data_IF_381109956097
#
_entry.id   IF_381109956097
#
_cell.length_a   1.000
_cell.length_b   1.000
_cell.length_c   1.000
_cell.angle_alpha   90.00
_cell.angle_beta   90.00
_cell.angle_gamma   90.00
#
_symmetry.space_group_name_H-M   'P 1'
#
loop_
_entity.id
_entity.type
_entity.pdbx_description
1 polymer ?
#
# COMPACT_ATOMS: atom_id res chain seq x y z
N UNK A 1 40.52 -27.73 -14.39
CA UNK A 1 40.86 -26.34 -13.30
C UNK A 1 39.35 -25.39 -13.37
N UNK A 2 39.84 -25.15 -11.97
CA UNK A 2 38.68 -24.31 -11.04
C UNK A 2 38.63 -22.89 -11.83
N UNK A 3 36.98 -23.01 -12.72
CA UNK A 3 37.36 -21.43 -12.96
C UNK A 3 36.71 -20.70 -11.98
N UNK A 4 37.08 -19.56 -11.47
CA UNK A 4 36.39 -18.88 -10.31
C UNK A 4 34.78 -18.14 -10.69
N UNK A 5 33.98 -17.64 -9.62
CA UNK A 5 33.07 -16.56 -10.33
C UNK A 5 33.82 -15.16 -10.60
N UNK A 6 33.24 -14.59 -11.10
CA UNK A 6 33.84 -13.14 -11.72
C UNK A 6 33.15 -12.22 -10.99
N UNK A 7 31.75 -11.78 -9.94
CA UNK A 7 30.78 -11.21 -10.14
C UNK A 7 31.61 -10.45 -8.60
N UNK A 8 32.39 -9.40 -8.30
CA UNK A 8 32.22 -9.03 -7.03
C UNK A 8 31.17 -8.57 -6.28
N UNK A 9 31.50 -7.85 -4.85
CA UNK A 9 30.57 -7.80 -3.98
C UNK A 9 30.00 -6.31 -4.12
N UNK A 10 30.64 -5.63 -4.83
CA UNK A 10 30.74 -4.18 -5.31
C UNK A 10 29.74 -4.17 -6.64
N UNK A 11 29.51 -5.25 -7.57
CA UNK A 11 28.53 -5.27 -8.21
C UNK A 11 27.34 -6.16 -8.23
N UNK A 12 27.01 -6.79 -6.74
CA UNK A 12 25.07 -7.67 -6.99
C UNK A 12 24.45 -5.84 -6.73
N UNK A 13 23.43 -6.68 -7.47
CA UNK A 13 22.12 -5.55 -7.67
C UNK A 13 22.02 -5.75 -5.97
N UNK A 14 21.16 -4.65 -6.00
CA UNK A 14 20.55 -4.12 -4.81
C UNK A 14 19.58 -5.09 -4.14
N UNK A 15 19.03 -5.94 -4.81
CA UNK A 15 18.15 -6.78 -4.33
C UNK A 15 18.52 -7.94 -4.75
N UNK A 16 17.29 -8.87 -3.85
CA UNK A 16 17.58 -10.69 -4.62
C UNK A 16 16.25 -11.11 -5.29
N UNK A 17 16.01 -11.64 -6.41
CA UNK A 17 17.06 -12.11 -7.15
C UNK A 17 18.39 -11.43 -7.47
N UNK A 18 19.69 -11.48 -7.65
CA UNK A 18 20.47 -10.53 -8.45
C UNK A 18 19.65 -9.64 -9.86
N UNK A 19 19.30 -8.92 -9.71
CA UNK A 19 17.94 -8.22 -11.01
C UNK A 19 18.80 -6.74 -10.76
N UNK A 20 18.99 -6.05 -11.89
CA UNK A 20 18.69 -4.48 -11.97
C UNK A 20 17.74 -3.98 -12.57
N UNK A 21 16.52 -5.49 -13.25
CA UNK A 21 15.13 -4.73 -13.57
C UNK A 21 13.90 -4.07 -12.92
N UNK A 22 13.87 -4.08 -11.62
CA UNK A 22 13.00 -3.82 -10.70
C UNK A 22 13.46 -2.58 -9.53
N UNK A 23 14.69 -1.88 -9.94
CA UNK A 23 15.13 -1.10 -9.03
C UNK A 23 15.78 0.54 -9.64
N UNK A 24 14.89 1.69 -9.97
CA UNK A 24 15.26 2.65 -10.38
C UNK A 24 15.23 3.36 -8.55
N UNK A 25 15.95 4.59 -8.89
CA UNK A 25 16.59 5.58 -7.47
C UNK A 25 14.90 5.81 -7.51
N UNK A 26 14.02 6.03 -7.77
CA UNK A 26 12.66 6.89 -7.99
C UNK A 26 11.66 5.71 -8.59
N UNK A 27 10.42 5.28 -7.88
CA UNK A 27 9.54 4.98 -8.21
C UNK A 27 8.44 6.10 -8.78
N UNK A 28 8.54 5.78 -10.28
CA UNK A 28 7.30 7.03 -10.88
C UNK A 28 6.58 6.27 -11.58
N UNK A 29 5.22 7.35 -11.18
CA UNK A 29 3.97 6.84 -11.51
C UNK A 29 3.32 7.74 -12.14
N UNK A 30 2.40 7.26 -13.27
CA UNK A 30 1.37 8.02 -14.04
C UNK A 30 0.23 7.71 -14.39
N UNK A 31 -1.08 8.42 -14.54
CA UNK A 31 -2.19 8.09 -15.06
C UNK A 31 -2.46 6.88 -14.04
N UNK A 32 -2.81 7.35 -12.64
CA UNK A 32 -3.83 6.15 -12.18
C UNK A 32 -5.13 6.78 -12.00
N UNK A 33 -5.52 5.46 -11.83
CA UNK A 33 -7.05 5.20 -11.10
C UNK A 33 -7.61 4.60 -9.89
N UNK A 34 -8.18 5.54 -9.14
CA UNK A 34 -8.09 4.78 -7.53
C UNK A 34 -9.18 4.90 -7.19
N UNK A 35 -10.03 3.55 -6.76
CA UNK A 35 -11.36 3.70 -5.43
C UNK A 35 -10.68 3.67 -4.17
N UNK A 36 -11.50 4.41 -3.26
CA UNK A 36 -11.01 4.63 -1.82
C UNK A 36 -12.17 5.02 -1.49
N UNK A 37 -11.95 4.07 -0.13
CA UNK A 37 -12.60 4.04 1.00
C UNK A 37 -11.66 4.31 2.38
N UNK A 38 -12.54 5.25 3.42
CA UNK A 38 -11.91 5.82 4.39
C UNK A 38 -12.83 5.35 5.53
N UNK A 39 -12.40 4.13 6.32
CA UNK A 39 -13.83 3.49 7.19
C UNK A 39 -13.15 3.86 8.66
N UNK A 40 -14.11 3.25 10.04
CA UNK A 40 -13.67 2.83 11.24
C UNK A 40 -13.90 1.36 11.45
N UNK A 41 -13.21 0.86 12.38
CA UNK A 41 -13.09 0.06 12.80
C UNK A 41 -13.39 -0.22 14.14
N UNK A 42 -13.57 -1.84 14.80
CA UNK A 42 -13.05 -1.93 16.11
C UNK A 42 -11.85 -2.45 16.43
N UNK A 43 -11.49 -1.65 17.55
CA UNK A 43 -10.13 -1.85 18.07
C UNK A 43 -9.25 -3.14 17.86
N UNK A 44 -9.96 -4.21 18.77
CA UNK A 44 -9.74 -5.71 19.27
C UNK A 44 -9.49 -6.13 17.73
N UNK A 45 -10.47 -6.11 16.37
CA UNK A 45 -10.16 -6.54 15.25
C UNK A 45 -9.20 -5.94 14.49
N UNK A 46 -8.38 -5.46 15.08
CA UNK A 46 -7.29 -4.92 14.21
C UNK A 46 -6.22 -4.58 15.08
N UNK A 47 -6.28 -4.11 15.78
CA UNK A 47 -4.88 -3.85 17.24
C UNK A 47 -3.59 -5.05 16.83
N UNK A 48 -4.10 -6.18 16.77
CA UNK A 48 -2.77 -6.85 16.18
C UNK A 48 -2.17 -6.91 14.68
N UNK A 49 -2.54 -5.95 13.71
CA UNK A 49 -2.19 -5.41 12.78
C UNK A 49 -1.39 -4.44 12.89
N UNK A 50 -1.14 -3.97 14.00
CA UNK A 50 -0.14 -2.78 14.61
C UNK A 50 0.87 -2.84 15.52
N UNK A 51 2.56 -3.11 15.10
CA UNK A 51 3.54 -3.57 15.71
C UNK A 51 3.67 -2.02 16.80
N UNK A 52 4.19 -2.87 18.15
CA UNK A 52 4.68 -1.82 19.30
C UNK A 52 5.89 -1.09 18.65
N UNK A 53 6.46 0.34 18.79
CA UNK A 53 5.67 1.03 19.53
C UNK A 53 4.71 2.06 19.22
N UNK A 54 4.04 1.54 17.57
CA UNK A 54 2.84 2.59 17.03
C UNK A 54 1.51 2.22 17.67
N UNK A 55 0.70 3.33 17.64
CA UNK A 55 -0.29 3.45 18.47
C UNK A 55 -1.37 4.18 17.65
N UNK A 56 -2.84 3.57 17.53
CA UNK A 56 -3.85 4.31 16.71
C UNK A 56 -4.05 5.58 16.73
N UNK A 57 -4.10 6.51 16.14
CA UNK A 57 -4.22 8.10 15.97
C UNK A 57 -5.65 8.54 16.40
N UNK A 58 -6.34 7.28 16.44
CA UNK A 58 -8.06 7.81 17.06
C UNK A 58 -8.13 6.95 17.87
N UNK A 59 -9.20 6.98 18.74
CA UNK A 59 -9.81 6.20 19.61
C UNK A 59 -10.70 5.20 18.90
N UNK A 60 -11.58 5.22 17.98
CA UNK A 60 -11.72 4.12 16.78
C UNK A 60 -10.86 4.46 15.70
N UNK A 61 -9.99 3.17 15.66
CA UNK A 61 -8.91 2.73 14.37
C UNK A 61 -9.70 3.33 12.99
N UNK A 62 -9.18 4.40 12.74
CA UNK A 62 -9.55 4.52 11.11
C UNK A 62 -8.81 4.24 10.08
N UNK A 63 -8.76 3.20 8.99
CA UNK A 63 -8.73 2.52 8.18
C UNK A 63 -8.68 3.54 6.90
N UNK A 64 -8.21 2.87 6.27
CA UNK A 64 -8.31 3.26 4.33
C UNK A 64 -7.73 2.28 3.29
N UNK A 65 -8.99 1.85 2.56
CA UNK A 65 -8.54 0.90 1.50
C UNK A 65 -8.40 1.50 0.54
N UNK A 66 -8.04 1.62 -0.64
CA UNK A 66 -7.45 1.89 -1.76
C UNK A 66 -7.47 0.90 -2.75
N UNK A 67 -7.87 0.29 -3.84
CA UNK A 67 -7.94 0.07 -4.78
C UNK A 67 -7.55 0.28 -6.17
N UNK A 68 -6.14 0.58 -6.95
CA UNK A 68 -5.78 1.40 -8.05
C UNK A 68 -5.48 0.62 -9.23
N UNK A 69 -5.00 1.10 -9.94
CA UNK A 69 -4.76 0.79 -11.45
C UNK A 69 -3.79 2.38 -11.65
N UNK A 70 -2.21 1.81 -11.67
CA UNK A 70 -1.44 2.18 -12.09
C UNK A 70 -1.13 1.98 -13.49
N UNK A 71 -1.65 2.71 -14.44
CA UNK A 71 -1.56 3.08 -16.19
C UNK A 71 -0.25 2.69 -16.63
N UNK A 72 0.72 3.85 -16.00
CA UNK A 72 2.45 4.06 -16.42
C UNK A 72 3.00 3.72 -14.62
N UNK A 73 4.31 2.65 -15.05
CA UNK A 73 4.94 3.35 -13.68
C UNK A 73 6.07 2.84 -14.55
N UNK A 74 7.56 3.23 -13.13
CA UNK A 74 9.12 2.56 -13.67
C UNK A 74 9.20 1.03 -13.58
N UNK A 75 8.02 0.14 -13.42
CA UNK A 75 7.80 -0.91 -12.51
C UNK A 75 6.78 -1.77 -13.31
N UNK A 76 6.49 -1.00 -14.53
CA UNK A 76 5.45 -1.48 -15.23
C UNK A 76 4.21 -0.92 -15.09
N UNK A 77 2.89 -1.38 -15.60
CA UNK A 77 1.46 -1.24 -15.55
C UNK A 77 1.22 -2.72 -15.07
N UNK A 78 0.72 -2.11 -13.43
CA UNK A 78 -0.28 -2.58 -12.61
C UNK A 78 -1.18 -2.43 -11.67
N UNK A 79 -1.72 -3.53 -11.23
CA UNK A 79 -2.78 -3.31 -10.09
C UNK A 79 -2.62 -3.33 -9.19
N UNK A 80 -3.24 -2.51 -7.72
CA UNK A 80 -2.75 -2.70 -6.37
C UNK A 80 -3.91 -2.58 -5.02
N UNK A 81 -4.23 -3.07 -4.58
CA UNK A 81 -4.76 -2.90 -3.45
C UNK A 81 -4.47 -2.35 -2.43
N UNK A 82 -4.54 -1.46 -1.35
CA UNK A 82 -3.44 -0.82 -0.19
C UNK A 82 -4.40 -0.44 0.70
N UNK A 83 -3.88 -1.34 2.18
CA UNK A 83 -4.71 -0.86 3.26
C UNK A 83 -4.10 -0.57 4.21
N UNK A 84 -4.56 0.28 5.14
CA UNK A 84 -3.54 1.21 6.25
C UNK A 84 -4.19 1.45 6.75
N UNK A 85 -3.71 1.71 8.28
CA UNK A 85 -4.46 2.35 9.34
C UNK A 85 -3.78 3.60 9.62
N UNK A 86 -4.49 4.90 10.49
CA UNK A 86 -3.89 6.34 10.80
C UNK A 86 -3.47 5.48 12.00
N UNK A 87 -2.05 5.44 12.12
CA UNK A 87 -1.28 5.86 13.57
C UNK A 87 -0.65 6.51 13.70
N UNK A 88 -0.42 6.78 15.25
CA UNK A 88 0.50 7.77 15.86
C UNK A 88 2.44 7.09 16.17
N UNK A 89 3.14 7.67 15.62
CA UNK A 89 4.19 7.37 16.00
C UNK A 89 5.40 8.54 16.28
N UNK A 90 6.18 8.84 17.83
CA UNK A 90 6.75 10.41 18.16
C UNK A 90 6.42 11.77 17.32
N UNK A 91 5.00 11.47 17.78
CA UNK A 91 4.01 12.52 18.32
C UNK A 91 3.74 13.40 16.42
N UNK A 92 3.68 12.77 15.31
CA UNK A 92 3.63 12.07 14.28
C UNK A 92 2.57 11.41 13.71
N UNK A 93 1.40 11.50 12.99
CA UNK A 93 0.59 10.98 12.29
C UNK A 93 0.98 9.93 10.75
N UNK A 94 1.10 8.62 10.78
CA UNK A 94 1.52 8.28 9.73
C UNK A 94 0.02 7.34 9.00
N UNK A 95 0.12 6.93 7.64
CA UNK A 95 -0.73 6.09 7.26
C UNK A 95 0.25 4.21 7.45
N UNK A 96 0.28 3.74 8.13
CA UNK A 96 0.92 1.97 9.01
C UNK A 96 0.32 1.34 7.69
N UNK A 97 1.30 0.87 6.51
CA UNK A 97 1.01 -0.22 5.71
C UNK A 97 0.36 -1.59 6.40
N UNK A 98 -0.23 -1.83 6.36
CA UNK A 98 -0.92 -3.36 6.87
C UNK A 98 -0.79 -4.36 6.09
N UNK A 99 -1.54 -3.97 4.99
CA UNK A 99 -1.26 -5.28 3.81
C UNK A 99 -1.42 -4.40 2.42
N UNK A 100 -0.68 -5.40 1.09
CA UNK A 100 -0.60 -4.59 0.08
C UNK A 100 -0.77 -5.62 -0.77
N UNK A 101 -1.77 -5.38 -2.02
CA UNK A 101 -1.51 -6.86 -2.80
C UNK A 101 -1.32 -6.21 -4.23
N UNK A 102 -0.63 -7.03 -5.39
CA UNK A 102 -0.13 -5.93 -6.58
C UNK A 102 -0.49 -7.40 -7.52
N UNK A 103 -0.28 -6.81 -8.96
CA UNK A 103 -0.80 -7.90 -10.06
C UNK A 103 0.67 -8.09 -10.32
N UNK A 104 1.59 -6.91 -10.36
CA UNK A 104 3.05 -7.21 -11.13
C UNK A 104 4.14 -7.83 -9.82
N UNK A 105 5.19 -8.47 -10.84
CA UNK A 105 6.37 -9.14 -9.97
C UNK A 105 7.10 -7.83 -9.65
N UNK A 106 7.36 -7.09 -10.53
CA UNK A 106 8.24 -6.26 -10.34
C UNK A 106 8.12 -5.10 -9.20
N UNK A 107 6.33 -4.50 -9.04
CA UNK A 107 5.86 -3.80 -8.30
C UNK A 107 6.24 -4.50 -7.00
N UNK A 108 6.05 -6.09 -7.03
CA UNK A 108 6.28 -6.81 -5.24
C UNK A 108 7.57 -6.25 -4.62
N UNK A 109 8.50 -7.06 -5.65
CA UNK A 109 9.97 -6.83 -5.34
C UNK A 109 10.35 -5.82 -4.71
N UNK A 110 10.31 -4.48 -5.99
CA UNK A 110 10.97 -3.19 -5.25
C UNK A 110 10.18 -2.55 -4.07
N UNK A 111 8.74 -2.94 -3.65
CA UNK A 111 8.07 -2.40 -2.86
C UNK A 111 8.24 -2.73 -1.56
N UNK A 112 8.64 -4.60 -1.64
CA UNK A 112 9.06 -5.71 -0.33
C UNK A 112 9.96 -5.01 0.34
N UNK A 113 11.60 -4.70 -0.97
CA UNK A 113 12.82 -5.36 -0.50
C UNK A 113 13.21 -3.76 -0.38
N UNK A 114 13.28 -3.02 -0.87
CA UNK A 114 13.25 -1.76 -0.71
C UNK A 114 12.26 -1.16 0.57
N UNK A 115 11.24 -0.63 0.85
CA UNK A 115 10.45 -0.16 1.56
C UNK A 115 9.65 -0.72 2.61
N UNK A 116 9.78 -1.98 2.51
CA UNK A 116 9.17 -3.03 3.13
C UNK A 116 7.65 -2.84 3.68
N UNK A 117 6.95 -2.79 2.45
CA UNK A 117 5.32 -3.37 1.86
C UNK A 117 5.30 -4.51 1.42
N UNK A 118 3.98 -4.92 2.43
CA UNK A 118 3.88 -6.07 2.90
C UNK A 118 3.06 -6.75 1.96
N UNK A 119 3.47 -6.86 1.16
CA UNK A 119 2.91 -6.77 -0.51
C UNK A 119 2.73 -8.59 -1.23
N UNK A 120 2.24 -8.81 -1.69
CA UNK A 120 1.83 -10.02 -2.01
C UNK A 120 1.04 -9.85 -3.66
N UNK A 121 1.35 -11.50 -4.45
CA UNK A 121 0.47 -11.10 -5.15
C UNK A 121 -1.01 -11.80 -5.33
N UNK A 122 -1.74 -10.84 -6.45
CA UNK A 122 -3.00 -11.19 -6.19
C UNK A 122 -3.70 -11.10 -8.15
N UNK A 123 -4.89 -11.40 -7.86
CA UNK A 123 -5.93 -10.76 -9.25
C UNK A 123 -6.51 -9.50 -8.28
N UNK A 124 -6.20 -8.43 -8.99
CA UNK A 124 -7.02 -7.55 -8.67
C UNK A 124 -7.17 -6.67 -10.36
N UNK A 125 -8.86 -5.72 -10.82
CA UNK A 125 -8.84 -5.17 -11.51
C UNK A 125 -10.59 -4.20 -11.12
N UNK A 126 -10.08 -3.23 -11.80
CA UNK A 126 -11.07 -2.16 -11.56
C UNK A 126 -11.81 -1.63 -13.55
N UNK A 127 -13.14 -2.06 -13.14
CA UNK A 127 -13.97 -1.96 -14.49
C UNK A 127 -15.01 -1.16 -14.23
N UNK A 128 -15.47 -0.15 -15.26
CA UNK A 128 -16.73 0.64 -15.35
C UNK A 128 -17.68 -0.35 -15.51
N UNK A 129 -19.08 0.13 -15.18
CA UNK A 129 -20.40 -0.39 -15.80
C UNK A 129 -21.51 0.65 -15.24
N UNK A 130 -21.76 1.04 -16.23
CA UNK A 130 -22.99 2.68 -16.41
C UNK A 130 -22.44 3.40 -15.81
N UNK A 131 -22.88 3.59 -14.69
CA UNK A 131 -22.30 4.88 -14.05
C UNK A 131 -21.58 4.58 -12.26
N UNK A 132 -20.97 3.24 -12.45
CA UNK A 132 -20.46 2.56 -11.30
C UNK A 132 -18.92 1.90 -11.55
N UNK A 133 -18.39 2.65 -10.92
CA UNK A 133 -16.66 2.02 -10.72
C UNK A 133 -16.79 0.65 -10.09
N UNK A 134 -16.54 -0.54 -10.40
CA UNK A 134 -15.88 -1.50 -9.49
C UNK A 134 -14.04 -1.75 -9.31
N UNK A 135 -14.72 -2.43 -8.04
CA UNK A 135 -13.16 -2.75 -7.80
C UNK A 135 -12.90 -3.68 -7.39
N UNK A 136 -12.63 -5.51 -7.80
CA UNK A 136 -12.23 -5.88 -7.38
C UNK A 136 -11.00 -6.85 -6.94
N UNK A 137 -11.10 -7.97 -5.59
CA UNK A 137 -9.48 -7.92 -5.31
C UNK A 137 -9.87 -9.43 -4.72
N UNK A 138 -8.51 -10.65 -5.15
CA UNK A 138 -8.83 -11.94 -4.66
C UNK A 138 -7.36 -11.95 -4.62
N UNK A 139 -7.17 -13.25 -3.89
CA UNK A 139 -5.99 -13.94 -3.93
C UNK A 139 -6.06 -14.90 -5.20
N UNK A 140 -4.42 -15.30 -5.65
CA UNK A 140 -4.14 -15.32 -6.77
C UNK A 140 -5.21 -16.80 -6.85
N UNK A 141 -5.73 -17.17 -7.69
CA UNK A 141 -6.80 -18.43 -8.24
C UNK A 141 -7.73 -18.47 -6.99
N UNK A 142 -8.20 -17.89 -6.53
CA UNK A 142 -9.33 -17.99 -5.14
C UNK A 142 -10.59 -16.83 -5.48
N UNK A 143 -11.24 -16.94 -4.94
CA UNK A 143 -12.67 -16.30 -5.17
C UNK A 143 -12.75 -14.75 -4.25
N UNK A 144 -12.91 -13.65 -5.41
CA UNK A 144 -12.93 -11.84 -4.46
C UNK A 144 -12.93 -12.31 -3.16
N UNK A 145 -12.25 -11.53 -2.35
CA UNK A 145 -12.17 -11.52 -0.65
C UNK A 145 -12.95 -9.94 -0.70
N UNK A 146 -12.86 -8.78 -2.04
CA UNK A 146 -13.32 -7.88 -1.53
C UNK A 146 -13.71 -7.36 -3.34
N UNK A 147 -14.80 -6.98 -3.31
CA UNK A 147 -15.06 -5.97 -4.15
C UNK A 147 -15.97 -4.49 -3.70
N UNK A 148 -15.62 -3.28 -4.18
CA UNK A 148 -15.77 -2.20 -4.11
C UNK A 148 -16.25 -1.87 -5.30
N UNK A 149 -17.75 -1.05 -4.77
CA UNK A 149 -18.36 -0.73 -5.69
C UNK A 149 -19.10 1.14 -5.67
N UNK A 150 -18.31 2.08 -6.43
CA UNK A 150 -18.71 3.36 -6.17
C UNK A 150 -19.29 3.78 -7.32
N UNK A 151 -20.43 4.31 -6.91
CA UNK A 151 -21.40 5.22 -7.97
C UNK A 151 -21.02 6.84 -7.51
N UNK A 152 -19.75 7.45 -8.60
CA UNK A 152 -19.72 8.82 -8.26
C UNK A 152 -21.28 9.41 -8.57
N UNK A 153 -21.34 10.39 -7.71
CA UNK A 153 -22.25 11.86 -7.87
C UNK A 153 -22.20 12.90 -7.38
N UNK A 154 -21.09 13.35 -6.82
CA UNK A 154 -20.80 14.68 -6.89
C UNK A 154 -19.20 15.07 -7.45
N UNK A 155 -18.65 15.49 -8.14
CA UNK A 155 -17.25 16.30 -7.90
C UNK A 155 -16.85 17.04 -6.75
N UNK A 156 -15.86 16.79 -6.41
CA UNK A 156 -14.97 17.55 -5.14
C UNK A 156 -13.76 18.83 -5.94
N UNK A 157 -14.63 19.91 -5.47
CA UNK A 157 -13.62 21.37 -6.56
C UNK A 157 -12.46 20.95 -6.17
N UNK A 158 -11.98 20.71 -4.85
CA UNK A 158 -10.48 21.49 -4.38
C UNK A 158 -10.05 19.76 -3.61
N UNK A 159 -8.86 19.47 -3.79
CA UNK A 159 -8.13 18.56 -3.27
C UNK A 159 -7.76 19.09 -1.28
N UNK A 160 -8.51 18.54 -0.39
CA UNK A 160 -8.42 18.73 0.70
C UNK A 160 -8.42 17.47 1.66
N UNK A 161 -7.67 16.53 0.66
CA UNK A 161 -7.38 15.00 1.57
C UNK A 161 -6.63 15.32 2.00
N UNK A 162 -6.61 14.83 3.72
CA UNK A 162 -5.61 14.86 4.55
C UNK A 162 -4.55 13.71 4.16
N UNK A 163 -2.84 13.94 3.94
CA UNK A 163 -2.20 12.95 3.92
C UNK A 163 -1.28 12.93 4.96
N UNK A 164 -0.90 11.75 5.02
CA UNK A 164 0.08 10.99 6.10
C UNK A 164 1.06 10.91 5.17
N UNK A 165 2.07 10.69 5.94
CA UNK A 165 3.50 9.47 5.55
C UNK A 165 3.22 8.32 5.45
N UNK A 166 3.33 7.29 4.61
CA UNK A 166 2.94 6.20 4.89
C UNK A 166 4.48 5.34 5.21
N UNK A 167 4.12 4.13 6.71
CA UNK A 167 5.18 3.63 7.12
C UNK A 167 4.73 2.26 7.00
N UNK A 168 5.96 1.53 6.73
CA UNK A 168 6.19 0.29 6.57
C UNK A 168 6.42 -0.57 7.49
N UNK A 169 6.80 -1.47 7.89
CA UNK A 169 7.73 -2.50 8.94
C UNK A 169 8.13 -3.35 7.72
N UNK A 170 9.31 -2.72 7.37
CA UNK A 170 10.73 -3.89 7.10
C UNK A 170 11.26 -4.69 7.65
N UNK A 171 11.03 -5.94 6.95
CA UNK A 171 11.53 -7.29 8.00
C UNK A 171 12.47 -8.29 6.96
N UNK A 172 13.52 -8.31 7.40
CA UNK A 172 14.32 -9.63 6.12
C UNK A 172 15.11 -10.58 7.65
N UNK A 173 14.47 -11.70 7.67
CA UNK A 173 14.32 -13.13 8.29
C UNK A 173 15.86 -13.49 8.65
N UNK A 174 15.82 -14.07 9.35
CA UNK A 174 17.67 -15.13 9.41
C UNK A 174 16.77 -16.42 8.64
N UNK A 175 17.88 -17.18 8.39
CA UNK A 175 18.15 -18.46 7.72
C UNK A 175 18.29 -19.41 8.46
N UNK A 176 18.65 -18.90 9.90
CA UNK A 176 18.39 -19.36 11.04
C UNK A 176 17.14 -18.93 11.94
N UNK A 177 16.22 -20.18 12.25
CA UNK A 177 14.68 -19.71 12.31
C UNK A 177 15.03 -19.49 13.98
N UNK A 178 15.80 -20.29 14.66
CA UNK A 178 15.98 -19.31 16.16
C UNK A 178 16.42 -17.82 16.19
N UNK A 179 17.12 -17.55 15.60
CA UNK A 179 18.09 -16.62 15.33
C UNK A 179 16.76 -15.33 15.04
N UNK A 180 16.96 -13.89 16.09
CA UNK A 180 16.61 -12.65 15.51
C UNK A 180 16.40 -12.37 13.55
N UNK A 181 15.84 -11.52 13.28
CA UNK A 181 15.91 -11.34 11.96
C UNK A 181 17.10 -10.69 11.85
N UNK A 182 17.48 -10.51 10.48
CA UNK A 182 18.36 -9.70 10.04
C UNK A 182 18.60 -8.47 10.01
N UNK A 183 17.14 -7.83 9.68
CA UNK A 183 16.51 -6.51 9.37
C UNK A 183 14.87 -6.46 9.97
N UNK A 184 14.52 -5.49 11.09
CA UNK A 184 13.55 -4.89 11.24
C UNK A 184 13.57 -3.86 11.92
N UNK A 185 12.93 -3.01 10.84
CA UNK A 185 12.62 -1.85 10.85
C UNK A 185 11.31 -0.78 10.46
N UNK A 186 11.54 0.05 11.31
CA UNK A 186 9.82 0.72 10.38
C UNK A 186 10.36 2.43 9.49
N UNK A 187 9.86 2.26 8.36
CA UNK A 187 10.47 2.52 7.04
C UNK A 187 9.47 3.43 6.59
N UNK A 188 9.90 5.14 6.67
CA UNK A 188 8.91 5.96 5.78
C UNK A 188 9.41 6.26 4.47
N UNK A 189 8.47 6.83 3.76
CA UNK A 189 8.92 7.19 2.27
C UNK A 189 8.65 8.26 2.18
N UNK A 190 9.98 9.64 1.28
CA UNK A 190 9.56 10.55 1.03
C UNK A 190 9.39 10.57 -0.75
N UNK A 191 8.78 11.39 -1.27
CA UNK A 191 8.73 11.62 -2.88
C UNK A 191 7.43 12.49 -3.10
N UNK A 192 6.88 12.59 -4.28
CA UNK A 192 5.91 13.61 -4.49
C UNK A 192 4.89 13.16 -4.63
N UNK A 193 3.51 13.29 -3.45
CA UNK A 193 2.39 13.38 -3.94
C UNK A 193 1.63 13.12 -4.75
N UNK A 194 0.53 12.35 -4.78
CA UNK A 194 -0.80 11.68 -5.48
C UNK A 194 -0.69 13.59 -6.56
N UNK A 195 -0.79 13.52 -7.81
CA UNK A 195 -1.53 15.06 -7.89
C UNK A 195 -2.91 14.88 -8.94
N UNK A 196 -3.95 15.24 -8.55
CA UNK A 196 -5.25 14.65 -9.30
C UNK A 196 -5.17 15.58 -10.52
N UNK A 197 -6.00 14.68 -11.65
CA UNK A 197 -6.08 14.98 -12.93
C UNK A 197 -7.10 16.07 -12.97
N UNK A 198 -6.76 16.99 -13.93
CA UNK A 198 -7.75 18.50 -14.07
C UNK A 198 -8.35 18.09 -15.33
N UNK A 199 -9.58 17.59 -15.20
CA UNK A 199 -10.43 17.63 -16.74
C UNK A 199 -9.86 18.91 -17.58
N UNK A 200 -10.48 18.53 -18.96
CA UNK A 200 -10.81 19.27 -19.81
C UNK A 200 -12.05 20.72 -19.31
N UNK A 201 -12.80 20.66 -18.61
CA UNK A 201 -13.94 21.68 -18.09
C UNK A 201 -13.27 22.28 -16.95
N UNK A 202 -12.09 22.20 -16.49
CA UNK A 202 -11.45 22.79 -15.24
C UNK A 202 -11.80 21.96 -13.55
N UNK A 203 -12.38 21.02 -14.19
CA UNK A 203 -12.81 20.13 -12.49
C UNK A 203 -11.90 19.16 -12.73
N UNK A 204 -11.82 18.60 -10.94
CA UNK A 204 -10.58 17.59 -10.77
C UNK A 204 -11.47 16.88 -10.99
N UNK A 205 -10.59 15.47 -11.49
CA UNK A 205 -11.24 14.02 -11.30
C UNK A 205 -11.40 13.31 -10.19
N UNK A 206 -11.80 13.68 -9.62
CA UNK A 206 -12.20 13.47 -8.10
C UNK A 206 -13.77 13.72 -7.70
N UNK A 207 -13.94 12.51 -7.35
CA UNK A 207 -15.94 12.08 -7.46
C UNK A 207 -16.00 11.29 -6.00
N UNK A 208 -16.60 12.04 -5.34
CA UNK A 208 -17.96 11.00 -4.08
C UNK A 208 -19.14 10.72 -4.79
N UNK A 209 -19.58 9.75 -3.79
CA UNK A 209 -20.69 9.35 -4.08
C UNK A 209 -21.10 8.24 -3.44
N UNK A 210 -22.27 7.29 -3.60
CA UNK A 210 -22.39 6.19 -3.02
C UNK A 210 -21.77 5.25 -3.13
N UNK A 211 -21.01 4.56 -2.12
CA UNK A 211 -20.36 2.71 -2.36
C UNK A 211 -21.32 1.96 -2.01
N UNK A 212 -20.64 0.19 -2.57
CA UNK A 212 -20.96 -0.58 -1.84
C UNK A 212 -19.92 -1.72 -1.67
N UNK A 213 -19.75 -1.91 -0.66
CA UNK A 213 -18.43 -2.81 -0.48
C UNK A 213 -19.18 -4.25 0.29
N UNK A 214 -18.51 -5.33 -0.76
CA UNK A 214 -18.29 -6.65 0.27
C UNK A 214 -16.78 -7.15 -0.03
N UNK A 215 -17.20 -7.35 1.64
CA UNK A 215 -15.74 -7.63 1.88
C UNK A 215 -15.67 -9.23 2.83
N UNK A 216 -15.17 -10.27 3.03
CA UNK A 216 -15.02 -11.23 3.32
C UNK A 216 -14.36 -11.53 4.64
N UNK A 217 -15.01 -11.98 5.52
CA UNK A 217 -13.98 -12.12 6.71
C UNK A 217 -13.44 -13.65 7.03
N UNK A 218 -13.48 -14.34 5.87
CA UNK A 218 -12.92 -15.96 6.21
C UNK A 218 -11.34 -15.53 5.20
N UNK A 219 -10.85 -14.45 4.66
CA UNK A 219 -9.52 -14.25 4.30
C UNK A 219 -7.94 -15.01 5.25
N UNK A 220 -7.53 -16.11 4.53
CA UNK A 220 -6.69 -16.48 5.54
C UNK A 220 -5.41 -15.32 6.16
N UNK A 221 -4.88 -14.47 5.19
CA UNK A 221 -4.02 -13.27 6.08
C UNK A 221 -5.28 -12.43 6.72
N UNK A 222 -4.68 -12.33 7.78
CA UNK A 222 -5.44 -11.69 8.63
C UNK A 222 -5.24 -9.95 8.76
N UNK A 223 -4.72 -9.37 7.71
CA UNK A 223 -4.63 -8.00 7.75
C UNK A 223 -5.93 -8.01 6.01
N UNK A 224 -6.32 -8.86 5.82
CA UNK A 224 -7.44 -9.02 4.83
C UNK A 224 -8.81 -9.49 5.26
N UNK A 225 -8.61 -9.72 6.70
CA UNK A 225 -10.49 -10.08 7.03
C UNK A 225 -11.48 -8.96 7.03
N UNK A 226 -12.21 -8.63 7.04
CA UNK A 226 -12.72 -7.68 7.17
C UNK A 226 -13.37 -7.39 8.46
N UNK A 227 -12.50 -5.95 9.22
CA UNK A 227 -12.62 -5.80 10.13
C UNK A 227 -14.25 -5.73 11.11
N UNK A 228 -13.88 -6.09 12.33
CA UNK A 228 -15.88 -5.47 12.56
C UNK A 228 -16.20 -4.54 12.83
N UNK A 229 -17.76 -4.19 12.89
CA UNK A 229 -18.36 -2.72 13.20
C UNK A 229 -17.36 -2.16 11.68
N UNK A 230 -16.97 -2.14 11.15
CA UNK A 230 -16.93 -1.44 10.02
C UNK A 230 -17.61 -0.44 9.49
N UNK A 231 -17.46 0.60 9.32
CA UNK A 231 -18.52 2.09 9.12
C UNK A 231 -17.66 2.90 8.38
N UNK A 232 -18.02 3.15 6.93
CA UNK A 232 -17.47 3.80 6.15
C UNK A 232 -17.88 5.25 6.40
N UNK A 233 -16.98 6.06 6.49
CA UNK A 233 -17.22 7.47 6.31
C UNK A 233 -17.01 8.01 5.20
N UNK A 234 -16.40 8.12 4.18
CA UNK A 234 -16.27 8.45 2.43
C UNK A 234 -15.96 7.71 1.63
N UNK A 235 -16.09 7.45 0.51
CA UNK A 235 -15.55 6.85 -0.69
C UNK A 235 -15.62 8.14 -1.51
N UNK A 236 -14.47 7.47 -2.46
CA UNK A 236 -13.84 8.66 -3.38
C UNK A 236 -13.24 7.91 -4.77
N UNK A 237 -14.02 8.27 -5.90
CA UNK A 237 -13.21 7.49 -7.23
C UNK A 237 -12.50 8.87 -7.66
N UNK A 238 -10.96 8.58 -8.29
CA UNK A 238 -10.15 9.55 -7.95
C UNK A 238 -9.29 9.12 -9.76
N UNK A 239 -8.88 10.06 -10.50
CA UNK A 239 -7.76 10.19 -11.31
C UNK A 239 -6.42 10.36 -10.95
N UNK A 240 -5.56 10.39 -10.97
CA UNK A 240 -4.33 11.18 -10.58
C UNK A 240 -3.08 11.46 -12.34
N UNK A 241 -2.59 12.58 -12.55
CA UNK A 241 -1.89 12.74 -13.07
C UNK A 241 -0.29 12.06 -12.83
N UNK A 242 0.08 11.78 -11.84
CA UNK A 242 0.87 11.24 -11.06
C UNK A 242 1.66 11.25 -9.89
N UNK A 243 2.86 11.26 -9.34
CA UNK A 243 3.44 10.60 -8.19
C UNK A 243 4.15 10.27 -8.15
N UNK A 244 5.58 10.01 -7.04
CA UNK A 244 7.15 9.74 -7.19
C UNK A 244 6.96 9.39 -5.69
N UNK A 245 7.79 7.81 -5.83
CA UNK A 245 8.44 7.74 -4.21
C UNK A 245 9.98 7.66 -4.58
N UNK A 246 11.04 8.33 -3.95
CA UNK A 246 12.25 8.29 -3.79
C UNK A 246 12.94 7.78 -3.12
N UNK A 247 13.05 8.05 -2.05
CA UNK A 247 13.81 6.96 -0.82
C UNK A 247 13.00 6.73 0.30
N UNK A 248 13.64 5.62 1.20
CA UNK A 248 12.96 5.30 1.92
C UNK A 248 14.12 6.18 3.48
N UNK A 249 13.34 6.09 4.33
CA UNK A 249 13.81 6.46 5.61
C UNK A 249 13.93 5.35 6.69
N UNK A 250 14.62 5.23 7.70
CA UNK A 250 14.71 4.22 9.09
C UNK A 250 14.47 5.21 9.65
N UNK A 251 12.73 5.31 10.61
CA UNK A 251 12.35 5.95 11.75
C UNK A 251 12.60 5.22 13.08
N UNK A 252 12.68 3.77 12.91
CA UNK A 252 13.05 2.94 13.98
C UNK A 252 13.52 1.80 13.88
N UNK A 253 14.27 1.24 14.88
CA UNK A 253 15.14 -0.07 14.66
C UNK A 253 14.43 -1.03 15.67
N UNK A 254 13.97 -1.77 15.57
CA UNK A 254 13.55 -2.95 17.05
C UNK A 254 15.03 -3.50 16.97
N UNK A 255 15.78 -3.65 16.33
CA UNK A 255 17.09 -4.64 16.50
C UNK A 255 17.94 -3.85 17.32
N UNK A 256 18.02 -2.32 17.70
CA UNK A 256 19.11 -1.07 18.28
C UNK A 256 17.96 -1.31 19.56
N UNK A 257 17.42 -1.45 20.18
CA UNK A 257 16.60 -1.31 21.02
C UNK A 257 16.67 -2.47 21.96
N UNK A 258 17.18 -3.84 21.57
CA UNK A 258 17.55 -4.49 22.72
C UNK A 258 18.64 -4.84 23.06
N UNK A 259 20.05 -3.93 22.50
CA UNK A 259 21.16 -3.67 23.00
C UNK A 259 21.35 -2.73 24.22
N UNK A 260 20.22 -1.72 24.07
CA UNK A 260 20.31 -0.79 25.31
C UNK A 260 19.24 -1.06 26.09
#
# INVERSE_FOLDING_TARGET
MNHPGLLHFEDFAKAMPITDAAYSTSLIFRDSTQLCITFEADYASVSNLIPEPLVFANNRPIGTLTILHNAFSTVGSYYEALLSYRVCFQNQTYSYMVGTLVTGEAALLAGREMYGYPKRLADIRIESSDNTAIGTVAFQNQNPIIRLMIRPETPVLTDERQRFPELCLRMIPSVDPDAPPRICELVTMSGVPSVIKTASDGLLDYWTGKCHLVWDDSAIDPAWRRPKELRILSCHAIKTVGSRIDRGTVVYDYLSQKNS
#
